data_IF_454792165032
#
_entry.id   IF_454792165032
#
_cell.length_a   1.000
_cell.length_b   1.000
_cell.length_c   1.000
_cell.angle_alpha   90.00
_cell.angle_beta   90.00
_cell.angle_gamma   90.00
#
_symmetry.space_group_name_H-M   'P 1'
#
loop_
_entity.id
_entity.type
_entity.pdbx_description
1 polymer ?
#
# COMPACT_ATOMS: atom_id res chain seq x y z
N UNK A 1 -1.92 19.67 -7.42
CA UNK A 1 -3.01 19.01 -6.77
C UNK A 1 -3.49 19.68 -5.87
N UNK A 2 -3.59 20.77 -5.99
CA UNK A 2 -4.36 22.07 -5.41
C UNK A 2 -5.07 22.47 -6.55
N UNK A 3 -4.87 22.64 -7.81
CA UNK A 3 -5.36 22.90 -9.10
C UNK A 3 -6.65 22.06 -9.42
N UNK A 4 -6.81 20.49 -8.96
CA UNK A 4 -7.30 19.93 -9.28
C UNK A 4 -8.76 19.50 -8.70
N UNK A 5 -8.38 19.75 -7.01
CA UNK A 5 -9.85 19.75 -6.04
C UNK A 5 -10.36 20.98 -6.43
N UNK A 6 -10.23 22.45 -6.65
CA UNK A 6 -11.00 23.14 -7.02
C UNK A 6 -11.84 22.93 -8.10
N UNK A 7 -11.73 22.21 -9.42
CA UNK A 7 -12.80 22.15 -10.01
C UNK A 7 -13.31 21.10 -9.82
N UNK A 8 -13.69 20.21 -8.92
CA UNK A 8 -14.42 19.17 -8.79
C UNK A 8 -15.72 19.21 -7.27
N UNK A 9 -15.42 20.01 -6.69
CA UNK A 9 -16.56 20.40 -5.54
C UNK A 9 -16.15 21.61 -5.07
N UNK A 10 -17.28 22.63 -5.75
CA UNK A 10 -17.58 24.44 -4.66
C UNK A 10 -16.98 24.02 -3.16
N UNK A 11 -15.64 24.72 -2.78
CA UNK A 11 -15.11 24.73 -1.84
C UNK A 11 -13.85 23.94 -1.62
N UNK A 12 -13.53 23.47 -2.24
CA UNK A 12 -12.47 22.07 -2.47
C UNK A 12 -12.35 21.08 -1.17
N UNK A 13 -12.80 20.03 -1.03
CA UNK A 13 -12.52 18.69 -0.18
C UNK A 13 -11.38 18.95 0.04
N UNK A 14 -10.58 18.64 1.42
CA UNK A 14 -8.93 18.76 1.55
C UNK A 14 -9.40 17.17 1.38
N UNK A 15 -7.53 16.81 0.55
CA UNK A 15 -7.26 15.17 0.43
C UNK A 15 -7.55 14.51 1.79
N UNK A 16 -7.28 14.76 2.86
CA UNK A 16 -7.54 13.96 3.99
C UNK A 16 -8.61 13.19 4.15
N UNK A 17 -9.87 14.21 4.18
CA UNK A 17 -11.25 14.36 4.22
C UNK A 17 -11.73 13.29 3.27
N UNK A 18 -11.26 13.42 1.71
CA UNK A 18 -11.30 12.54 0.97
C UNK A 18 -10.86 10.69 1.44
N UNK A 19 -9.70 11.26 1.52
CA UNK A 19 -9.26 9.57 1.41
C UNK A 19 -9.54 8.66 3.03
N UNK A 20 -10.17 9.99 4.34
CA UNK A 20 -10.21 9.11 5.11
C UNK A 20 -11.91 8.13 5.20
N UNK A 21 -13.00 9.15 4.35
CA UNK A 21 -14.15 9.02 3.99
C UNK A 21 -14.19 7.92 3.21
N UNK A 22 -13.38 7.84 1.97
CA UNK A 22 -13.50 6.44 1.10
C UNK A 22 -13.24 5.39 2.19
N UNK A 23 -12.34 5.17 2.92
CA UNK A 23 -11.66 4.01 3.71
C UNK A 23 -12.60 3.66 5.19
N UNK A 24 -13.75 4.26 5.14
CA UNK A 24 -14.84 3.80 5.91
C UNK A 24 -15.39 2.57 5.34
N UNK A 25 -16.09 2.11 4.05
CA UNK A 25 -16.44 0.75 4.11
C UNK A 25 -15.07 -0.45 3.75
N UNK A 26 -14.07 0.21 3.90
CA UNK A 26 -12.97 -0.50 4.07
C UNK A 26 -12.93 -1.05 5.58
N UNK A 27 -13.23 -0.09 6.71
CA UNK A 27 -12.28 -0.37 7.66
C UNK A 27 -13.82 -1.35 8.63
N UNK A 28 -15.48 -1.01 7.83
CA UNK A 28 -16.40 -1.95 8.36
C UNK A 28 -16.09 -3.46 8.10
N UNK A 29 -15.86 -3.44 6.66
CA UNK A 29 -15.43 -4.57 6.18
C UNK A 29 -14.42 -5.76 6.56
N UNK A 30 -13.19 -4.79 6.90
CA UNK A 30 -11.99 -5.06 8.11
C UNK A 30 -12.39 -5.68 9.19
N UNK A 31 -13.21 -4.69 9.83
CA UNK A 31 -13.17 -5.69 11.27
C UNK A 31 -14.43 -6.67 11.18
N UNK A 32 -14.92 -7.01 10.28
CA UNK A 32 -15.97 -8.24 9.95
C UNK A 32 -14.57 -9.07 9.60
N UNK A 33 -13.99 -9.03 8.45
CA UNK A 33 -13.56 -10.39 7.98
C UNK A 33 -11.95 -10.46 9.03
N UNK A 34 -10.89 -9.60 9.81
CA UNK A 34 -9.91 -9.82 10.12
C UNK A 34 -9.96 -9.61 11.42
N UNK A 35 -11.28 -8.59 11.72
CA UNK A 35 -11.55 -8.49 13.69
C UNK A 35 -10.92 -6.92 14.07
N UNK A 36 -11.38 -6.44 15.04
CA UNK A 36 -11.34 -5.59 16.00
C UNK A 36 -9.69 -4.46 15.57
N UNK A 37 -8.77 -5.53 16.00
CA UNK A 37 -7.28 -5.73 16.48
C UNK A 37 -6.07 -5.16 15.03
N UNK A 38 -6.80 -5.61 13.83
CA UNK A 38 -6.56 -5.14 12.46
C UNK A 38 -7.20 -3.75 12.39
N UNK A 39 -7.90 -3.47 12.48
CA UNK A 39 -8.89 -2.24 11.77
C UNK A 39 -8.39 -1.14 13.09
N UNK A 40 -8.03 -1.27 14.20
CA UNK A 40 -7.61 -0.32 15.00
C UNK A 40 -6.12 -0.02 14.75
N UNK A 41 -5.43 -1.05 14.21
CA UNK A 41 -3.91 -0.50 13.88
C UNK A 41 -4.24 0.14 12.08
N UNK A 42 -5.06 -0.12 10.86
CA UNK A 42 -5.28 0.26 10.03
C UNK A 42 -5.72 1.92 10.47
N UNK A 43 -6.58 2.14 11.57
CA UNK A 43 -7.33 3.48 11.76
C UNK A 43 -6.20 4.41 11.86
N UNK A 44 -4.79 4.06 13.08
CA UNK A 44 -4.08 4.18 13.31
C UNK A 44 -3.19 4.86 12.23
N UNK A 45 -2.70 4.20 11.27
CA UNK A 45 -2.20 4.55 9.89
C UNK A 45 -2.88 5.16 8.97
N UNK A 46 -4.05 5.48 8.81
CA UNK A 46 -4.86 6.17 8.36
C UNK A 46 -4.52 7.44 8.59
N UNK A 47 -5.07 7.90 10.17
CA UNK A 47 -5.20 8.89 10.83
C UNK A 47 -3.76 9.78 10.83
N UNK A 48 -2.58 8.88 10.95
CA UNK A 48 -1.13 9.00 10.93
C UNK A 48 -0.88 9.61 9.57
N UNK A 49 -1.28 9.06 8.64
CA UNK A 49 -1.28 9.74 6.95
C UNK A 49 -2.29 10.62 6.40
N UNK A 50 -3.41 10.56 6.85
CA UNK A 50 -3.97 11.69 6.88
C UNK A 50 -3.75 13.32 7.21
N UNK A 51 -2.99 12.99 8.89
CA UNK A 51 -2.82 14.18 9.50
C UNK A 51 -1.38 14.35 8.64
N UNK A 52 -0.22 14.08 8.22
CA UNK A 52 0.77 13.90 7.93
C UNK A 52 0.69 14.68 6.75
N UNK A 53 -0.31 13.85 5.79
CA UNK A 53 -0.91 15.31 4.37
C UNK A 53 -1.68 16.61 4.83
N UNK A 54 -2.21 16.61 6.04
CA UNK A 54 -2.76 18.10 6.04
C UNK A 54 -1.44 18.85 6.38
N UNK A 55 -0.79 18.51 7.23
CA UNK A 55 0.08 19.30 7.59
C UNK A 55 1.81 19.70 6.67
N UNK A 56 1.63 18.72 5.64
CA UNK A 56 2.91 18.65 4.33
C UNK A 56 2.73 19.66 3.61
N UNK A 57 3.97 20.38 3.71
CA UNK A 57 4.08 21.40 2.40
C UNK A 57 4.47 20.78 1.29
N UNK A 58 3.70 21.48 -0.06
CA UNK A 58 3.67 21.10 -1.33
C UNK A 58 5.39 21.35 -1.58
N UNK A 59 6.22 20.47 -1.53
CA UNK A 59 7.77 20.64 -1.88
C UNK A 59 7.49 19.80 -3.72
N UNK A 60 8.03 20.66 -4.63
CA UNK A 60 8.19 19.86 -6.26
C UNK A 60 9.61 19.99 -6.06
N UNK A 61 10.22 18.51 -5.15
CA UNK A 61 10.94 18.29 -5.62
C UNK A 61 11.90 17.70 -6.91
N UNK A 62 10.33 17.24 -7.48
CA UNK A 62 10.92 16.40 -8.77
C UNK A 62 10.88 17.13 -9.87
N UNK A 63 10.09 18.64 -9.74
CA UNK A 63 9.95 19.80 -11.03
C UNK A 63 8.88 19.20 -11.41
N UNK A 64 9.39 19.15 -12.99
CA UNK A 64 7.64 18.82 -13.72
C UNK A 64 8.26 17.11 -14.65
N UNK A 65 9.43 16.77 -13.77
CA UNK A 65 9.80 15.03 -14.14
C UNK A 65 9.02 13.94 -13.83
N UNK A 66 8.03 13.78 -14.44
CA UNK A 66 7.31 12.36 -14.15
C UNK A 66 8.09 11.35 -13.80
N UNK A 67 9.03 10.84 -14.65
CA UNK A 67 10.13 10.06 -14.44
C UNK A 67 10.56 9.74 -13.08
N UNK A 68 11.39 11.07 -12.84
CA UNK A 68 12.12 11.35 -11.29
C UNK A 68 11.04 10.99 -10.27
N UNK A 69 9.57 11.66 -10.57
CA UNK A 69 8.76 11.36 -9.38
C UNK A 69 8.48 10.21 -9.17
N UNK A 70 8.29 9.29 -10.25
CA UNK A 70 7.92 7.84 -10.43
C UNK A 70 8.77 7.36 -9.22
N UNK A 71 10.12 7.31 -9.77
CA UNK A 71 11.36 6.60 -9.20
C UNK A 71 11.34 6.70 -7.83
N UNK A 72 11.44 8.20 -7.15
CA UNK A 72 11.83 8.14 -5.88
C UNK A 72 10.63 8.27 -5.37
N UNK A 73 9.47 8.54 -5.67
CA UNK A 73 8.08 8.52 -5.18
C UNK A 73 8.14 7.32 -5.18
N UNK A 74 8.00 6.01 -5.89
CA UNK A 74 7.80 5.00 -5.83
C UNK A 74 8.63 3.95 -4.79
N UNK A 75 10.10 4.67 -4.90
CA UNK A 75 11.17 3.77 -3.94
C UNK A 75 10.15 4.13 -2.05
N UNK A 76 10.52 5.58 -1.87
CA UNK A 76 10.13 6.22 -0.68
C UNK A 76 8.58 5.75 -0.09
N UNK A 77 7.86 5.54 -1.28
CA UNK A 77 6.71 4.65 -0.76
C UNK A 77 6.58 3.57 -0.54
N UNK A 78 7.27 2.53 -1.29
CA UNK A 78 7.53 1.06 -1.12
C UNK A 78 7.99 0.82 0.48
N UNK A 79 8.79 1.81 0.54
CA UNK A 79 9.41 1.87 2.23
C UNK A 79 8.48 1.89 3.05
N UNK A 80 7.41 2.84 3.15
CA UNK A 80 7.03 3.40 3.93
C UNK A 80 5.59 2.37 4.10
N UNK A 81 5.04 1.78 3.08
CA UNK A 81 4.22 0.84 3.07
C UNK A 81 4.41 -0.78 3.36
N UNK A 82 5.94 -0.99 3.28
CA UNK A 82 6.63 -2.20 3.63
C UNK A 82 6.72 -2.09 5.31
N UNK A 83 7.14 -1.14 5.97
CA UNK A 83 7.75 -0.70 6.89
C UNK A 83 5.96 -0.82 8.15
N UNK A 84 5.05 -0.32 7.05
CA UNK A 84 3.40 -0.44 7.82
C UNK A 84 3.09 -1.87 7.99
N UNK A 85 3.33 -2.68 6.74
CA UNK A 85 3.40 -4.30 7.00
C UNK A 85 3.89 -5.00 7.48
N UNK A 86 5.03 -4.41 7.85
CA UNK A 86 6.24 -5.15 9.15
C UNK A 86 5.16 -5.21 10.83
N UNK A 87 4.84 -3.71 10.52
CA UNK A 87 4.12 -3.31 12.04
C UNK A 87 2.70 -3.87 12.56
N UNK A 88 2.22 -4.94 10.95
CA UNK A 88 0.77 -5.45 11.04
C UNK A 88 -0.06 -4.58 10.87
N UNK A 89 0.05 -3.66 10.57
CA UNK A 89 -0.71 -2.23 9.98
C UNK A 89 -1.27 -2.25 8.77
N UNK A 90 -1.82 -1.38 8.27
CA UNK A 90 -1.94 -0.69 7.02
C UNK A 90 -2.79 0.49 6.88
N UNK A 91 -2.43 1.39 5.51
CA UNK A 91 -2.70 2.85 5.68
C UNK A 91 -4.49 3.39 5.14
N UNK A 92 -4.88 2.18 5.08
CA UNK A 92 -6.18 2.29 4.27
C UNK A 92 -6.34 1.77 2.63
N UNK A 93 -7.09 1.90 2.18
CA UNK A 93 -7.00 1.97 0.82
C UNK A 93 -6.71 1.05 -0.36
N UNK A 94 -5.53 0.54 -0.91
CA UNK A 94 -5.56 -0.67 -1.91
C UNK A 94 -4.90 -1.69 -0.85
N UNK A 95 -3.59 -1.27 -0.16
CA UNK A 95 -2.81 -1.70 0.86
C UNK A 95 -4.21 -2.85 1.61
N UNK A 96 -4.95 -2.18 2.26
CA UNK A 96 -6.04 -3.08 3.32
C UNK A 96 -6.98 -3.81 2.03
N UNK A 97 -7.00 -3.64 1.08
CA UNK A 97 -7.91 -4.51 0.48
C UNK A 97 -7.19 -5.48 0.33
N UNK A 98 -6.21 -5.31 -0.52
CA UNK A 98 -4.83 -6.71 -0.39
C UNK A 98 -4.92 -7.34 0.47
N UNK A 99 -5.05 -6.58 1.64
CA UNK A 99 -4.40 -7.39 3.02
C UNK A 99 -5.75 -7.97 3.44
N UNK A 100 -6.84 -7.56 2.90
CA UNK A 100 -8.20 -8.65 3.45
C UNK A 100 -8.41 -9.32 2.63
N UNK A 101 -7.84 -9.45 0.86
CA UNK A 101 -8.01 -10.85 -0.04
C UNK A 101 -6.77 -11.55 0.43
N UNK A 102 -5.66 -11.26 0.69
CA UNK A 102 -4.85 -12.24 1.24
C UNK A 102 -5.03 -12.95 2.33
N UNK A 103 -5.97 -12.91 3.21
CA UNK A 103 -6.92 -13.72 3.88
C UNK A 103 -7.47 -15.18 3.69
N UNK A 104 -7.78 -14.96 2.07
CA UNK A 104 -8.36 -15.90 1.18
C UNK A 104 -7.37 -16.53 -0.05
N UNK A 105 -6.68 -15.80 -0.36
CA UNK A 105 -5.27 -15.90 -1.35
C UNK A 105 -4.10 -16.23 -0.66
N UNK A 106 -3.99 -17.17 0.67
CA UNK A 106 -2.96 -17.18 1.26
C UNK A 106 -1.38 -17.69 0.39
N UNK A 107 -1.44 -18.02 -0.84
CA UNK A 107 -0.05 -18.31 -1.71
C UNK A 107 0.25 -17.15 -1.89
N UNK A 108 -0.14 -15.57 -2.40
CA UNK A 108 0.01 -14.87 -2.34
C UNK A 108 0.52 -13.86 -1.37
N UNK A 109 1.63 -12.94 -1.85
CA UNK A 109 1.89 -11.53 -0.58
C UNK A 109 1.16 -10.94 -0.85
N UNK A 110 0.62 -10.25 0.14
CA UNK A 110 -0.14 -8.75 0.51
C UNK A 110 0.38 -7.84 -0.56
N UNK A 111 1.82 -7.61 -0.90
CA UNK A 111 2.42 -6.75 -2.15
C UNK A 111 1.92 -7.03 -3.45
N UNK A 112 2.02 -8.21 -3.66
CA UNK A 112 1.70 -8.62 -4.83
C UNK A 112 0.16 -8.44 -5.15
N UNK A 113 -0.60 -9.03 -4.18
CA UNK A 113 -2.24 -8.33 -4.07
C UNK A 113 -2.36 -6.87 -4.80
N UNK A 114 -1.81 -6.27 -3.94
CA UNK A 114 -1.73 -4.86 -3.75
C UNK A 114 -1.47 -4.57 -5.72
N UNK A 115 -0.20 -5.38 -6.01
CA UNK A 115 -0.01 -4.80 -7.56
C UNK A 115 -0.90 -5.36 -8.43
N UNK A 116 -1.65 -6.11 -8.46
CA UNK A 116 -2.98 -6.34 -8.83
C UNK A 116 -4.00 -5.39 -8.89
N UNK A 117 -4.22 -5.17 -7.88
CA UNK A 117 -5.28 -3.90 -7.92
C UNK A 117 -4.73 -2.87 -8.22
N UNK A 118 -3.73 -2.41 -8.06
CA UNK A 118 -2.99 -0.99 -8.48
C UNK A 118 -2.96 -0.97 -10.09
N UNK A 119 -2.33 -2.22 -10.96
CA UNK A 119 -2.86 -2.58 -12.55
C UNK A 119 -3.70 -2.57 -12.66
N UNK A 120 -5.15 -2.51 -12.46
CA UNK A 120 -6.33 -2.47 -12.43
C UNK A 120 -7.07 -0.76 -12.64
N UNK A 121 -6.30 -0.04 -11.51
CA UNK A 121 -6.45 1.15 -11.30
C UNK A 121 -5.76 1.72 -12.03
N UNK A 122 -4.76 1.64 -12.89
CA UNK A 122 -3.41 2.17 -13.50
C UNK A 122 -4.54 2.29 -14.76
N UNK A 123 -5.28 0.67 -15.10
CA UNK A 123 -5.47 0.26 -16.62
C UNK A 123 -6.58 1.48 -16.72
N UNK A 124 -7.51 1.59 -15.70
CA UNK A 124 -9.28 2.52 -15.62
C UNK A 124 -8.35 3.73 -15.79
N UNK A 125 -7.45 4.52 -14.84
CA UNK A 125 -6.55 5.63 -14.96
C UNK A 125 -6.31 6.25 -15.67
N UNK A 126 -5.58 5.32 -17.35
CA UNK A 126 -4.79 5.26 -18.52
C UNK A 126 -6.31 6.42 -19.04
N UNK A 127 -7.64 5.73 -18.62
CA UNK A 127 -8.41 6.57 -19.88
C UNK A 127 -9.32 7.56 -19.00
N UNK A 128 -8.66 8.32 -18.05
CA UNK A 128 -8.52 9.89 -17.39
C UNK A 128 -7.84 10.44 -17.62
N UNK A 129 -6.67 9.61 -17.26
CA UNK A 129 -5.46 11.02 -17.51
C UNK A 129 -4.51 10.79 -18.50
N UNK A 130 -4.45 9.96 -19.68
CA UNK A 130 -3.76 9.55 -20.80
C UNK A 130 -2.55 8.73 -20.66
N UNK A 131 -2.37 8.02 -21.62
CA UNK A 131 -1.25 6.81 -21.64
C UNK A 131 0.20 7.15 -21.46
N UNK A 132 0.45 8.57 -21.29
CA UNK A 132 1.88 8.69 -20.47
C UNK A 132 2.34 8.45 -19.47
N UNK A 133 1.05 9.57 -18.62
CA UNK A 133 0.86 9.33 -17.28
C UNK A 133 0.84 7.85 -16.90
N UNK A 134 0.17 7.24 -17.36
CA UNK A 134 -0.17 5.70 -17.34
C UNK A 134 0.90 4.91 -17.04
N UNK A 135 1.54 4.95 -17.79
CA UNK A 135 2.86 4.42 -17.99
C UNK A 135 4.17 4.55 -16.89
N UNK A 136 4.18 6.27 -16.33
CA UNK A 136 4.94 6.53 -15.29
C UNK A 136 4.34 6.00 -13.70
N UNK A 137 3.09 5.55 -13.90
CA UNK A 137 1.98 5.10 -13.04
C UNK A 137 2.64 3.70 -12.66
N UNK A 138 2.52 2.79 -13.71
CA UNK A 138 3.07 0.90 -13.70
C UNK A 138 4.57 1.27 -13.25
N UNK A 139 5.48 2.52 -13.50
CA UNK A 139 6.72 1.56 -12.95
C UNK A 139 6.96 2.34 -11.64
N UNK A 140 6.13 3.53 -11.46
CA UNK A 140 5.90 3.92 -9.63
C UNK A 140 5.33 2.39 -8.75
N UNK A 141 4.33 1.70 -9.32
CA UNK A 141 3.54 0.52 -8.90
C UNK A 141 4.63 -0.42 -8.99
N UNK A 142 5.30 -0.94 -9.95
CA UNK A 142 6.43 -1.59 -9.94
C UNK A 142 7.22 -1.69 -8.52
N UNK A 143 7.87 -0.60 -8.71
CA UNK A 143 8.76 -0.11 -8.14
C UNK A 143 8.49 -0.41 -6.13
N UNK A 144 6.81 0.26 -5.92
CA UNK A 144 6.60 0.57 -4.17
C UNK A 144 6.18 -1.10 -4.02
N UNK A 145 5.85 -2.16 -5.23
CA UNK A 145 5.76 -3.81 -5.02
C UNK A 145 7.57 -4.02 -4.71
N UNK A 146 7.80 -4.12 -5.36
CA UNK A 146 9.43 -4.65 -5.39
C UNK A 146 9.70 -4.19 -3.96
N UNK A 147 9.77 -2.75 -4.07
CA UNK A 147 10.59 -2.23 -2.68
C UNK A 147 9.98 -3.20 -1.50
N UNK A 148 8.48 -2.99 -1.37
CA UNK A 148 7.65 -3.45 -0.01
C UNK A 148 8.35 -4.76 -0.12
N UNK A 149 7.65 -5.63 -0.88
CA UNK A 149 8.17 -7.27 -0.92
C UNK A 149 9.48 -7.28 -0.60
N UNK A 150 10.87 -6.85 -0.63
CA UNK A 150 12.15 -7.14 -0.23
C UNK A 150 12.14 -6.42 1.42
N UNK A 151 11.46 -5.68 1.45
CA UNK A 151 11.44 -5.31 3.04
C UNK A 151 10.90 -6.26 4.01
N UNK A 152 9.74 -6.81 3.46
CA UNK A 152 8.74 -7.98 4.25
C UNK A 152 9.57 -9.04 4.16
N UNK A 153 9.99 -9.54 3.17
CA UNK A 153 10.85 -10.74 3.13
C UNK A 153 12.05 -10.50 3.38
N UNK A 154 12.57 -9.86 3.66
CA UNK A 154 14.18 -9.66 4.06
C UNK A 154 14.23 -9.47 5.44
N UNK A 155 13.62 -8.77 6.12
CA UNK A 155 13.18 -9.00 7.32
C UNK A 155 12.70 -10.12 8.14
N UNK A 156 11.79 -10.66 7.51
CA UNK A 156 11.05 -12.24 8.13
C UNK A 156 12.68 -13.32 7.40
N UNK A 157 13.32 -13.01 8.15
CA UNK A 157 14.51 -14.39 8.46
C UNK A 157 13.78 -15.75 8.77
N UNK A 158 12.87 -16.45 8.07
CA UNK A 158 12.59 -17.40 8.02
C UNK A 158 14.18 -18.60 8.08
N UNK A 159 14.41 -18.81 8.92
CA UNK A 159 15.76 -19.81 9.12
C UNK A 159 15.20 -21.33 8.73
N UNK A 160 14.94 -21.86 7.19
CA UNK A 160 14.86 -23.13 6.71
C UNK A 160 16.25 -24.16 7.49
N UNK A 161 15.98 -24.86 8.58
CA UNK A 161 16.64 -26.03 9.06
C UNK A 161 16.12 -27.17 8.61
N UNK A 162 17.28 -27.67 7.34
CA UNK A 162 17.47 -28.65 6.91
C UNK A 162 18.03 -29.56 7.99
N UNK A 163 17.39 -30.50 8.74
CA UNK A 163 17.85 -31.62 9.81
C UNK A 163 17.57 -32.90 8.74
N UNK A 164 19.13 -33.16 8.51
CA UNK A 164 18.89 -34.17 7.99
C UNK A 164 19.27 -35.48 9.26
N UNK A 165 18.50 -36.72 9.45
CA UNK A 165 18.70 -37.18 10.86
C UNK A 165 18.29 -38.90 9.91
N UNK A 166 19.26 -39.96 10.81
CA UNK A 166 18.46 -41.14 10.37
C UNK A 166 17.27 -41.81 11.60
N UNK A 167 17.04 -40.55 12.53
CA UNK A 167 16.02 -41.11 13.25
C UNK A 167 14.90 -40.39 13.23
N UNK A 168 13.96 -40.35 12.70
CA UNK A 168 13.04 -38.76 12.20
C UNK A 168 12.09 -39.03 13.68
N UNK A 169 11.57 -40.03 14.21
CA UNK A 169 10.69 -40.24 15.58
C UNK A 169 11.50 -39.41 16.63
N UNK A 170 12.80 -39.28 17.02
CA UNK A 170 13.47 -38.79 18.19
C UNK A 170 13.59 -37.01 17.80
N UNK A 171 13.18 -36.17 17.27
CA UNK A 171 13.16 -34.95 16.68
C UNK A 171 11.83 -34.19 16.72
N UNK A 172 10.60 -35.30 16.36
CA UNK A 172 9.19 -35.15 16.39
C UNK A 172 8.11 -34.95 17.18
N UNK A 173 9.11 -34.62 18.80
CA UNK A 173 8.57 -34.85 19.87
C UNK A 173 8.61 -33.32 20.58
#
# INVERSE_FOLDING_TARGET
VKAWTKGIVYGGIPLWVTNFGLNIPLFLIGWRIRGFSFVSKAILGEVSLSAWLAFQPVWNLAGDDLLLAALYGGVIQGVGIGLVFLGGGTTGGTDMMAALIQKFLKHYSIAQIMQVIDAVIVIVGMYVFGMHKALYAIIAVYLVTKVSDGLIEGLKFSKAAYIITGKPDEISN
#
